data_IF_749405845628
#
_entry.id   IF_749405845628
#
_cell.length_a   1.000
_cell.length_b   1.000
_cell.length_c   1.000
_cell.angle_alpha   90.00
_cell.angle_beta   90.00
_cell.angle_gamma   90.00
#
_symmetry.space_group_name_H-M   'P 1'
#
loop_
_entity.id
_entity.type
_entity.pdbx_description
1 polymer ?
#
# COMPACT_ATOMS: atom_id res chain seq x y z
N UNK A 1 -23.89 -22.38 17.68
CA UNK A 1 -22.51 -22.17 17.76
C UNK A 1 -21.61 -22.42 16.29
N UNK A 2 -21.79 -21.55 15.20
CA UNK A 2 -20.87 -22.53 14.18
C UNK A 2 -19.30 -22.77 14.43
N UNK A 3 -19.12 -23.74 14.33
CA UNK A 3 -17.96 -24.61 14.31
C UNK A 3 -16.99 -23.78 13.58
N UNK A 4 -16.12 -22.70 14.01
CA UNK A 4 -15.29 -22.22 13.08
C UNK A 4 -14.17 -22.96 13.03
N UNK A 5 -13.90 -23.89 11.26
CA UNK A 5 -12.56 -25.11 10.95
C UNK A 5 -11.50 -24.09 11.21
N UNK A 6 -10.28 -24.34 12.25
CA UNK A 6 -9.15 -23.37 12.31
C UNK A 6 -8.44 -23.55 10.82
N UNK A 7 -8.72 -23.60 9.87
CA UNK A 7 -8.58 -23.72 8.41
C UNK A 7 -7.21 -23.19 8.69
N UNK A 8 -6.52 -21.74 8.93
CA UNK A 8 -5.16 -20.80 9.02
C UNK A 8 -4.78 -20.46 10.86
N UNK A 9 -3.83 -20.98 10.68
CA UNK A 9 -2.84 -21.10 11.75
C UNK A 9 -2.08 -20.64 11.77
N UNK A 10 -2.00 -18.80 12.52
CA UNK A 10 -0.63 -17.65 12.42
C UNK A 10 0.67 -18.01 11.94
N UNK A 11 0.90 -19.27 12.90
CA UNK A 11 2.10 -19.62 12.59
C UNK A 11 2.35 -20.23 11.03
N UNK A 12 1.76 -20.51 10.43
CA UNK A 12 2.21 -20.81 9.13
C UNK A 12 1.83 -20.01 7.83
N UNK A 13 2.20 -18.66 8.24
CA UNK A 13 1.78 -17.71 7.12
C UNK A 13 1.97 -16.36 7.34
N UNK A 14 3.83 -16.31 7.09
CA UNK A 14 3.76 -15.57 6.19
C UNK A 14 5.48 -16.51 5.55
N UNK A 15 4.74 -16.96 4.55
CA UNK A 15 5.82 -18.04 3.66
C UNK A 15 6.66 -17.43 3.37
N UNK A 16 8.01 -17.33 4.11
CA UNK A 16 9.00 -16.69 3.73
C UNK A 16 9.86 -16.40 1.93
N UNK A 17 9.35 -17.83 1.85
CA UNK A 17 9.58 -18.14 0.21
C UNK A 17 8.71 -16.89 -0.59
N UNK A 18 8.41 -16.26 -0.43
CA UNK A 18 7.30 -15.03 -1.30
C UNK A 18 8.21 -13.96 -1.19
N UNK A 19 9.05 -13.77 -0.12
CA UNK A 19 9.71 -12.30 -0.50
C UNK A 19 11.46 -13.09 -1.00
N UNK A 20 11.78 -11.53 -1.11
CA UNK A 20 13.26 -11.95 -1.41
C UNK A 20 14.09 -11.04 -0.46
N UNK A 21 15.00 -11.20 0.32
CA UNK A 21 16.28 -10.07 1.20
C UNK A 21 17.43 -10.00 0.38
N UNK A 22 17.61 -8.73 0.49
CA UNK A 22 19.53 -8.08 0.38
C UNK A 22 19.65 -7.25 1.29
N UNK A 23 20.44 -6.98 0.77
CA UNK A 23 21.22 -5.70 1.85
C UNK A 23 21.35 -4.07 0.38
N UNK A 24 21.14 -2.89 1.28
CA UNK A 24 21.11 -1.67 0.59
C UNK A 24 22.64 -1.63 -0.25
N UNK A 25 22.91 -1.34 -1.61
CA UNK A 25 23.68 -1.29 -2.15
C UNK A 25 24.65 -0.07 -1.89
N UNK A 26 26.19 -0.44 -2.36
CA UNK A 26 27.28 0.22 -1.20
C UNK A 26 27.62 0.77 -2.79
N UNK A 27 26.99 1.23 -3.45
CA UNK A 27 27.32 1.98 -4.82
C UNK A 27 27.76 3.65 -4.28
N UNK A 28 26.34 3.89 -3.92
CA UNK A 28 26.70 5.59 -3.61
C UNK A 28 27.25 5.60 -1.99
N UNK A 29 27.96 6.55 -1.71
CA UNK A 29 28.80 6.94 -0.47
C UNK A 29 28.35 7.58 0.38
N UNK A 30 27.34 9.01 -0.53
CA UNK A 30 27.23 10.32 0.14
C UNK A 30 25.44 10.33 -0.40
N UNK A 31 24.91 11.10 0.98
CA UNK A 31 23.50 11.31 1.22
C UNK A 31 23.43 12.78 0.20
N UNK A 32 22.07 13.18 -0.44
CA UNK A 32 21.84 14.02 -1.05
C UNK A 32 22.24 15.20 -0.40
N UNK A 33 21.93 15.45 0.75
CA UNK A 33 21.85 16.77 1.78
C UNK A 33 23.46 17.31 1.83
N UNK A 34 24.46 16.10 1.55
CA UNK A 34 25.71 16.26 1.66
C UNK A 34 26.51 16.96 0.30
N UNK A 35 25.63 16.02 -0.71
CA UNK A 35 26.50 16.62 -1.89
C UNK A 35 26.01 18.22 -1.93
N UNK A 36 25.44 18.99 -1.43
CA UNK A 36 25.57 20.52 -1.60
C UNK A 36 26.00 20.66 -0.66
N UNK A 37 26.87 20.24 0.30
CA UNK A 37 27.74 20.99 0.88
C UNK A 37 29.22 21.33 0.30
N UNK A 38 29.39 20.82 -0.59
CA UNK A 38 30.56 21.01 -1.66
C UNK A 38 30.90 22.47 -2.36
N UNK A 39 29.53 22.98 -2.33
CA UNK A 39 29.57 24.20 -3.17
C UNK A 39 29.36 25.47 -2.19
N UNK A 40 30.43 26.25 -2.22
CA UNK A 40 30.51 27.61 -1.47
C UNK A 40 29.25 28.70 -1.94
N UNK A 41 28.43 28.78 -1.83
CA UNK A 41 27.26 29.81 -2.05
C UNK A 41 25.59 30.03 -0.95
N UNK A 42 25.75 30.93 -1.07
CA UNK A 42 24.99 31.05 0.52
C UNK A 42 23.53 30.05 0.61
N UNK A 43 23.35 30.28 1.89
CA UNK A 43 23.03 29.06 2.43
C UNK A 43 21.40 28.77 2.83
N UNK A 44 20.47 28.83 1.43
CA UNK A 44 18.61 28.31 1.74
C UNK A 44 18.61 28.11 0.14
N UNK A 45 18.60 28.57 -0.66
CA UNK A 45 18.63 28.65 -2.06
C UNK A 45 19.25 28.20 -2.99
N UNK A 46 20.82 27.66 -2.22
CA UNK A 46 22.16 27.23 -3.33
C UNK A 46 21.32 25.73 -2.85
N UNK A 47 20.82 24.81 -1.93
CA UNK A 47 20.44 23.66 -1.46
C UNK A 47 19.56 23.80 -2.41
N UNK A 48 18.60 24.09 -2.39
CA UNK A 48 17.06 24.17 -3.25
C UNK A 48 17.44 23.74 -4.68
N UNK A 49 18.66 24.33 -5.02
CA UNK A 49 19.07 24.71 -6.87
C UNK A 49 19.73 22.81 -7.04
N UNK A 50 20.62 22.60 -6.06
CA UNK A 50 21.61 21.75 -6.03
C UNK A 50 20.67 20.23 -6.16
N UNK A 51 19.44 20.16 -4.96
CA UNK A 51 18.76 19.18 -5.06
C UNK A 51 17.83 19.02 -6.25
N UNK A 52 17.77 19.97 -6.80
CA UNK A 52 16.97 20.22 -8.35
C UNK A 52 17.98 19.57 -9.54
N UNK A 53 19.05 19.34 -9.24
CA UNK A 53 20.08 18.83 -10.45
C UNK A 53 20.72 17.42 -10.52
N UNK A 54 19.86 16.94 -8.94
CA UNK A 54 20.16 15.78 -8.94
C UNK A 54 19.20 14.77 -9.67
N UNK A 55 20.05 13.58 -10.72
CA UNK A 55 19.02 12.63 -10.91
C UNK A 55 18.52 11.68 -10.14
N UNK A 56 17.49 12.04 -9.16
CA UNK A 56 16.80 11.25 -8.15
C UNK A 56 16.27 9.97 -8.84
N UNK A 57 16.35 9.72 -10.20
CA UNK A 57 15.96 8.32 -10.58
C UNK A 57 17.18 7.56 -10.61
N UNK A 58 18.40 7.71 -11.38
CA UNK A 58 19.41 7.08 -10.92
C UNK A 58 19.88 6.93 -9.85
N UNK A 59 19.68 8.09 -8.45
CA UNK A 59 20.45 8.00 -7.26
C UNK A 59 19.23 6.99 -6.48
N UNK A 60 18.08 7.06 -6.05
CA UNK A 60 17.17 5.89 -5.73
C UNK A 60 17.21 4.38 -6.39
N UNK A 61 18.03 4.30 -7.64
CA UNK A 61 17.82 3.19 -8.59
C UNK A 61 19.43 2.74 -7.63
N UNK A 62 20.35 3.46 -7.83
CA UNK A 62 21.93 3.20 -7.10
C UNK A 62 21.85 2.46 -5.55
N UNK A 63 20.98 3.25 -4.89
CA UNK A 63 20.91 2.84 -3.44
C UNK A 63 19.69 1.56 -3.22
N UNK A 64 19.13 1.22 -3.96
CA UNK A 64 18.14 -0.02 -3.67
C UNK A 64 18.51 -1.20 -3.96
N UNK A 65 18.24 -2.26 -3.71
CA UNK A 65 19.20 -3.74 -3.41
C UNK A 65 19.61 -3.89 -4.76
N UNK A 66 20.77 -4.51 -5.25
CA UNK A 66 20.77 -4.82 -6.49
C UNK A 66 20.02 -5.82 -7.28
N UNK A 67 19.08 -6.75 -6.30
CA UNK A 67 18.71 -8.04 -6.58
C UNK A 67 17.03 -7.70 -6.80
N UNK A 68 17.14 -6.37 -6.26
CA UNK A 68 15.43 -6.06 -6.85
C UNK A 68 15.60 -5.64 -7.81
N UNK A 69 16.37 -5.08 -8.47
CA UNK A 69 16.44 -4.48 -10.13
C UNK A 69 16.72 -5.49 -10.76
N UNK A 70 17.71 -6.27 -10.99
CA UNK A 70 18.23 -7.07 -11.62
C UNK A 70 17.26 -8.64 -11.96
N UNK A 71 16.82 -9.04 -10.36
CA UNK A 71 15.56 -9.84 -10.61
C UNK A 71 14.12 -9.50 -11.35
N UNK A 72 13.90 -8.57 -11.32
CA UNK A 72 12.80 -8.15 -11.40
C UNK A 72 12.24 -7.23 -12.86
N UNK A 73 13.71 -5.96 -13.23
CA UNK A 73 13.27 -5.61 -14.37
C UNK A 73 14.58 -6.07 -15.21
N UNK A 74 13.65 -5.13 -16.99
CA UNK A 74 14.72 -5.34 -17.61
C UNK A 74 15.11 -3.92 -17.73
N UNK A 75 15.88 -3.59 -18.62
CA UNK A 75 16.42 -2.69 -18.74
C UNK A 75 16.05 -1.61 -19.53
N UNK A 76 14.36 -1.59 -20.05
CA UNK A 76 13.56 -0.59 -20.49
C UNK A 76 12.64 -0.35 -19.28
N UNK A 77 12.14 -1.31 -18.23
CA UNK A 77 11.32 -1.00 -17.17
C UNK A 77 12.61 -0.02 -16.16
N UNK A 78 13.37 -0.83 -16.15
CA UNK A 78 14.60 0.32 -15.04
C UNK A 78 14.71 1.79 -16.08
N UNK A 79 14.81 2.11 -16.89
CA UNK A 79 14.54 3.08 -17.90
C UNK A 79 13.43 3.93 -17.36
N UNK A 80 12.38 3.35 -17.74
CA UNK A 80 10.78 3.54 -17.05
C UNK A 80 11.13 4.26 -15.46
N UNK A 81 11.29 3.00 -15.17
CA UNK A 81 11.31 3.87 -13.28
C UNK A 81 12.38 4.95 -13.39
N UNK A 82 13.16 5.05 -13.66
CA UNK A 82 14.33 5.88 -13.92
C UNK A 82 12.99 7.46 -14.27
N UNK A 83 13.03 7.47 -15.26
CA UNK A 83 12.12 8.50 -15.80
C UNK A 83 10.82 9.00 -14.79
N UNK A 84 10.04 7.94 -14.50
CA UNK A 84 8.80 8.43 -13.76
C UNK A 84 9.68 8.94 -12.13
N UNK A 85 10.78 8.36 -11.40
CA UNK A 85 11.08 8.96 -10.20
C UNK A 85 11.49 10.35 -11.11
N UNK A 86 12.04 11.11 -11.63
CA UNK A 86 13.04 11.99 -12.07
C UNK A 86 11.39 12.76 -12.93
N UNK A 87 10.34 12.51 -12.82
CA UNK A 87 9.41 13.32 -13.25
C UNK A 87 8.75 13.45 -11.64
N UNK A 88 8.67 12.73 -11.14
CA UNK A 88 7.93 13.16 -9.68
C UNK A 88 8.42 13.87 -8.87
N UNK A 89 9.67 13.66 -9.02
CA UNK A 89 10.98 14.90 -7.79
C UNK A 89 11.07 16.11 -8.55
N UNK A 90 10.43 16.61 -9.27
CA UNK A 90 10.21 18.12 -10.00
C UNK A 90 9.10 18.64 -9.04
N UNK A 91 8.14 17.94 -8.06
CA UNK A 91 7.04 18.31 -7.27
C UNK A 91 8.12 18.18 -5.74
N UNK A 92 7.92 19.35 -5.19
CA UNK A 92 9.12 19.71 -4.06
C UNK A 92 8.33 18.57 -2.71
N UNK A 93 7.00 18.21 -2.41
CA UNK A 93 6.88 16.73 -1.96
C UNK A 93 6.99 15.51 -2.25
N UNK A 94 7.32 15.25 -3.35
CA UNK A 94 7.83 14.13 -3.44
C UNK A 94 9.15 14.09 -3.95
N UNK A 95 9.90 15.01 -3.73
CA UNK A 95 11.45 15.20 -3.77
C UNK A 95 11.61 15.60 -1.71
N UNK A 96 11.30 15.50 -1.45
CA UNK A 96 10.77 15.92 0.13
C UNK A 96 10.93 14.13 0.52
N UNK A 97 10.14 13.43 -0.28
CA UNK A 97 10.06 12.35 0.56
C UNK A 97 10.88 11.32 0.02
N UNK A 98 11.76 11.91 -1.31
CA UNK A 98 12.83 10.98 -2.02
C UNK A 98 13.76 11.12 -0.74
N UNK A 99 14.39 12.43 -0.94
CA UNK A 99 15.73 12.69 0.26
C UNK A 99 15.11 12.06 1.60
N UNK A 100 14.23 11.91 2.18
CA UNK A 100 14.03 11.20 3.28
C UNK A 100 14.02 9.57 3.28
N UNK A 101 13.41 9.33 2.27
CA UNK A 101 14.08 7.71 1.80
C UNK A 101 15.37 7.38 1.58
N UNK A 102 16.10 8.11 0.51
CA UNK A 102 17.49 8.12 0.61
C UNK A 102 18.26 8.08 2.31
N UNK A 103 17.75 8.96 2.89
CA UNK A 103 18.24 8.99 4.49
C UNK A 103 18.31 7.52 4.95
N UNK A 104 16.97 7.15 4.99
CA UNK A 104 16.37 5.88 5.74
C UNK A 104 17.19 4.50 4.98
N UNK A 105 17.53 4.75 3.93
CA UNK A 105 18.08 3.61 2.91
C UNK A 105 19.78 3.71 3.41
N UNK A 106 20.30 4.39 3.67
CA UNK A 106 21.56 4.83 3.96
C UNK A 106 21.63 4.41 5.38
N UNK A 107 20.50 4.81 6.55
CA UNK A 107 20.71 4.24 7.66
C UNK A 107 20.81 2.62 7.94
N UNK A 108 19.91 2.24 7.13
CA UNK A 108 19.77 0.73 6.73
C UNK A 108 20.93 -0.28 6.35
N UNK A 109 21.83 0.51 5.54
CA UNK A 109 23.08 0.25 5.17
C UNK A 109 24.34 0.14 6.13
N UNK A 110 24.51 1.09 6.82
CA UNK A 110 25.47 1.66 8.22
C UNK A 110 24.77 0.43 9.08
N UNK A 111 23.23 0.26 9.71
CA UNK A 111 23.37 -1.15 9.95
C UNK A 111 23.08 -2.22 9.87
N UNK A 112 23.72 -2.52 8.62
CA UNK A 112 24.14 -3.73 7.58
C UNK A 112 22.52 -4.54 7.71
N UNK A 113 21.34 -4.10 8.12
CA UNK A 113 20.14 -4.77 7.97
C UNK A 113 19.41 -5.17 5.98
N UNK A 114 19.43 -6.18 6.33
CA UNK A 114 18.78 -6.66 5.36
C UNK A 114 17.20 -6.20 5.16
N UNK A 115 16.71 -5.50 3.89
CA UNK A 115 15.83 -5.20 3.71
C UNK A 115 14.78 -6.56 3.20
N UNK A 116 13.30 -6.84 2.52
CA UNK A 116 12.91 -7.69 1.71
C UNK A 116 11.87 -6.68 1.52
N UNK A 117 11.27 -7.86 0.12
CA UNK A 117 10.52 -7.43 -0.91
C UNK A 117 9.49 -8.39 -1.46
N UNK A 118 8.47 -8.27 -2.10
CA UNK A 118 7.74 -9.63 -2.74
C UNK A 118 8.56 -10.02 -3.64
N UNK A 119 8.54 -11.21 -3.70
CA UNK A 119 9.60 -12.14 -4.84
C UNK A 119 8.55 -12.49 -6.05
N UNK A 120 6.86 -11.79 -5.74
CA UNK A 120 5.97 -12.05 -7.20
C UNK A 120 5.39 -10.71 -7.22
N UNK A 121 5.23 -10.38 -8.75
CA UNK A 121 4.62 -9.27 -8.64
C UNK A 121 4.90 -8.18 -8.02
N UNK A 122 6.64 -7.96 -7.82
CA UNK A 122 7.00 -6.68 -7.11
C UNK A 122 6.78 -5.30 -7.54
N UNK A 123 6.95 -4.99 -9.06
CA UNK A 123 6.52 -3.58 -9.10
C UNK A 123 4.87 -3.37 -9.74
N UNK A 124 4.04 -4.37 -9.79
CA UNK A 124 2.46 -4.03 -9.77
C UNK A 124 2.02 -3.51 -7.95
N UNK A 125 2.94 -4.29 -7.07
CA UNK A 125 3.10 -3.45 -5.94
C UNK A 125 3.01 -2.20 -6.09
N UNK A 126 4.25 -1.71 -6.71
CA UNK A 126 4.61 -0.35 -6.40
C UNK A 126 3.47 0.32 -7.37
N UNK A 127 3.25 0.09 -8.58
CA UNK A 127 2.30 0.57 -9.45
C UNK A 127 0.70 0.49 -8.85
N UNK A 128 0.23 -0.27 -7.77
CA UNK A 128 -1.04 -0.13 -7.21
C UNK A 128 -1.00 1.39 -6.44
N UNK A 129 0.21 2.04 -6.17
CA UNK A 129 0.15 3.55 -5.35
C UNK A 129 -0.18 4.77 -6.72
N UNK A 130 -0.54 5.83 -5.99
CA UNK A 130 -0.89 6.75 -6.88
C UNK A 130 0.41 7.43 -7.46
N UNK A 131 1.57 7.46 -6.85
CA UNK A 131 2.71 7.90 -6.82
C UNK A 131 3.87 6.44 -6.76
N UNK A 132 4.90 6.64 -7.61
CA UNK A 132 5.80 5.68 -7.91
C UNK A 132 6.82 5.67 -6.81
N UNK A 133 7.09 6.87 -6.17
CA UNK A 133 7.86 7.26 -4.34
C UNK A 133 7.36 6.73 -3.48
N UNK A 134 5.72 6.89 -3.56
CA UNK A 134 5.10 6.45 -2.68
C UNK A 134 5.29 4.47 -2.70
N UNK A 135 4.92 4.02 -4.00
CA UNK A 135 5.01 2.73 -3.95
C UNK A 135 5.83 2.15 -3.36
N UNK A 136 7.67 2.58 -3.49
CA UNK A 136 8.90 2.10 -3.59
C UNK A 136 8.76 2.36 -1.94
N UNK A 137 8.54 2.95 -0.91
CA UNK A 137 8.33 3.17 0.41
C UNK A 137 7.77 1.79 0.52
N UNK A 138 6.40 1.40 0.37
CA UNK A 138 6.02 0.64 0.72
C UNK A 138 6.46 -0.77 0.44
N UNK A 139 6.99 -1.03 -0.48
CA UNK A 139 7.86 -1.89 -1.02
C UNK A 139 8.61 -2.58 0.20
N UNK A 140 8.88 -2.64 1.24
CA UNK A 140 10.02 -3.11 1.74
C UNK A 140 9.59 -3.89 3.54
N UNK A 141 9.22 -4.82 3.52
CA UNK A 141 8.65 -5.75 4.73
C UNK A 141 9.81 -6.01 5.84
N UNK A 142 8.85 -5.65 6.97
CA UNK A 142 10.03 -5.68 8.02
C UNK A 142 9.84 -7.51 8.06
N UNK A 143 11.16 -7.85 7.98
CA UNK A 143 11.32 -9.52 8.12
C UNK A 143 10.94 -10.20 9.50
N UNK A 144 11.72 -9.52 10.91
CA UNK A 144 11.30 -9.61 12.31
C UNK A 144 9.75 -10.30 12.22
N UNK A 145 9.01 -9.66 11.63
CA UNK A 145 7.37 -9.96 12.14
C UNK A 145 6.96 -11.31 11.27
N UNK A 146 7.68 -11.93 10.40
CA UNK A 146 7.63 -12.56 9.71
C UNK A 146 6.61 -14.11 10.10
N UNK A 147 7.62 -13.89 11.68
CA UNK A 147 6.95 -15.15 12.59
C UNK A 147 5.99 -14.78 13.39
N UNK A 148 5.63 -13.69 13.35
CA UNK A 148 4.72 -13.32 14.10
C UNK A 148 3.60 -12.33 13.89
N UNK A 149 3.27 -12.94 12.74
CA UNK A 149 2.39 -12.27 11.79
C UNK A 149 1.66 -12.95 10.69
N UNK A 150 0.64 -12.86 10.40
CA UNK A 150 -0.35 -13.60 9.42
C UNK A 150 -0.11 -12.86 7.60
N UNK A 151 0.50 -12.20 7.81
CA UNK A 151 1.22 -11.58 6.04
C UNK A 151 2.20 -10.18 6.57
N UNK A 152 3.05 -10.57 5.51
CA UNK A 152 4.13 -9.24 5.44
C UNK A 152 3.68 -7.61 6.20
N UNK A 153 4.73 -6.67 6.65
CA UNK A 153 3.99 -5.62 7.52
C UNK A 153 5.03 -4.93 6.95
N UNK A 154 4.99 -3.62 6.54
CA UNK A 154 5.71 -2.77 5.52
C UNK A 154 6.40 -2.09 6.62
N UNK A 155 7.63 -1.87 6.23
CA UNK A 155 8.71 -1.28 7.64
C UNK A 155 8.01 0.25 7.79
N UNK A 156 7.87 0.63 8.89
CA UNK A 156 7.29 1.79 9.61
C UNK A 156 8.95 2.76 9.43
N UNK A 157 8.49 3.80 9.06
CA UNK A 157 9.78 5.01 8.49
C UNK A 157 10.19 5.90 10.10
N UNK A 158 9.16 5.35 10.81
CA UNK A 158 8.90 6.61 12.11
C UNK A 158 8.54 7.76 11.45
N UNK A 159 8.17 7.92 10.60
CA UNK A 159 7.81 9.55 10.35
C UNK A 159 6.17 9.49 9.60
N UNK A 160 5.18 10.37 9.78
CA UNK A 160 4.20 10.36 9.17
C UNK A 160 3.70 10.83 8.28
N UNK A 161 4.61 11.39 7.49
CA UNK A 161 4.34 11.73 6.08
C UNK A 161 4.83 11.04 5.31
N UNK A 162 6.26 9.83 5.69
CA UNK A 162 6.10 8.22 4.70
C UNK A 162 5.15 7.38 5.03
N UNK A 163 3.45 7.83 5.07
CA UNK A 163 2.40 6.91 5.30
C UNK A 163 2.59 6.62 3.67
N UNK A 164 1.98 5.43 3.13
CA UNK A 164 1.58 4.80 2.12
C UNK A 164 0.14 5.94 1.88
N UNK A 165 0.56 6.74 0.65
CA UNK A 165 -0.51 6.87 -0.16
C UNK A 165 -1.84 6.35 -0.38
N UNK A 166 -2.57 6.98 -0.79
CA UNK A 166 -3.83 6.09 -1.37
C UNK A 166 -3.14 4.96 -2.42
N UNK A 167 -4.15 4.15 -2.54
CA UNK A 167 -3.89 2.98 -3.47
C UNK A 167 -5.20 3.39 -4.61
N UNK A 168 -3.99 3.66 -5.90
CA UNK A 168 -4.84 3.92 -7.02
C UNK A 168 -5.95 2.97 -7.47
N UNK A 169 -7.09 3.82 -7.75
CA UNK A 169 -8.57 4.11 -7.85
C UNK A 169 -8.79 3.71 -9.11
N UNK A 170 -7.41 3.47 -10.08
CA UNK A 170 -7.86 3.61 -11.89
C UNK A 170 -8.04 1.77 -11.92
N UNK A 171 -7.54 0.78 -11.58
CA UNK A 171 -7.75 -0.59 -11.33
C UNK A 171 -8.28 -1.40 -11.00
N UNK A 172 -8.95 -2.42 -11.02
CA UNK A 172 -9.42 -3.01 -9.82
C UNK A 172 -8.39 -3.79 -9.19
N UNK A 173 -8.71 -4.03 -7.82
CA UNK A 173 -7.50 -5.13 -6.81
C UNK A 173 -7.81 -6.17 -7.37
N UNK A 174 -7.23 -7.26 -7.72
CA UNK A 174 -7.89 -8.86 -8.09
C UNK A 174 -6.88 -9.82 -7.04
N UNK A 175 -8.04 -10.61 -6.44
CA UNK A 175 -7.40 -11.56 -5.51
C UNK A 175 -7.53 -13.23 -5.85
N UNK A 176 -7.04 -13.54 -7.00
CA UNK A 176 -7.58 -15.02 -7.72
C UNK A 176 -7.23 -16.07 -6.77
N UNK A 177 -7.80 -17.21 -6.96
CA UNK A 177 -7.72 -18.38 -6.31
C UNK A 177 -6.20 -18.82 -6.55
N UNK A 178 -5.38 -18.90 -7.73
CA UNK A 178 -4.56 -19.37 -7.80
C UNK A 178 -2.90 -18.66 -7.64
N UNK A 179 -3.77 -17.20 -7.05
CA UNK A 179 -2.54 -16.06 -6.38
C UNK A 179 -1.98 -16.55 -5.62
N UNK A 180 -0.88 -16.92 -5.51
CA UNK A 180 0.95 -16.92 -4.22
C UNK A 180 0.79 -16.26 -3.60
N UNK A 181 -0.39 -14.94 -2.81
CA UNK A 181 -0.34 -14.35 -1.76
C UNK A 181 -2.11 -14.78 -1.22
N UNK A 182 -2.91 -15.44 -1.80
CA UNK A 182 -3.98 -15.93 -1.31
C UNK A 182 -4.12 -16.38 -0.35
N UNK A 183 -3.12 -17.65 0.48
CA UNK A 183 -3.40 -18.14 1.83
C UNK A 183 -2.79 -16.92 2.46
N UNK A 184 -1.92 -16.37 2.20
CA UNK A 184 -1.41 -15.08 3.48
C UNK A 184 -2.36 -13.94 3.82
N UNK A 185 -2.98 -13.45 2.57
CA UNK A 185 -4.58 -12.92 2.91
C UNK A 185 -5.41 -13.08 3.47
N UNK A 186 -6.18 -14.46 3.41
CA UNK A 186 -7.11 -15.02 4.11
C UNK A 186 -6.55 -15.28 5.36
N UNK A 187 -5.19 -15.38 6.03
CA UNK A 187 -5.46 -15.62 7.06
C UNK A 187 -5.16 -14.23 7.87
N UNK A 188 -4.44 -13.68 6.97
CA UNK A 188 -4.17 -12.09 7.53
C UNK A 188 -5.82 -10.99 8.04
N UNK A 189 -7.10 -11.68 6.72
CA UNK A 189 -8.22 -11.78 7.37
C UNK A 189 -8.56 -12.39 8.42
N UNK A 190 -8.36 -13.33 8.40
CA UNK A 190 -8.74 -14.28 10.01
C UNK A 190 -8.43 -13.58 11.16
N UNK A 191 -7.02 -13.38 10.78
CA UNK A 191 -5.96 -12.72 12.25
C UNK A 191 -6.67 -11.45 12.80
N UNK A 192 -7.48 -11.02 11.77
CA UNK A 192 -7.85 -9.44 12.15
C UNK A 192 -9.49 -9.60 12.23
N UNK A 193 -10.22 -10.73 12.44
CA UNK A 193 -11.46 -10.83 12.79
C UNK A 193 -11.32 -11.61 13.96
N UNK A 194 -10.74 -12.46 14.36
CA UNK A 194 -10.26 -12.90 15.76
C UNK A 194 -9.93 -11.74 16.72
N UNK A 195 -9.18 -10.78 15.96
CA UNK A 195 -8.85 -9.73 17.01
C UNK A 195 -10.18 -8.81 16.99
N UNK A 196 -10.90 -8.45 16.14
CA UNK A 196 -12.38 -7.89 16.35
C UNK A 196 -13.33 -8.84 17.33
N UNK A 197 -13.40 -9.96 17.23
CA UNK A 197 -14.22 -10.60 18.33
C UNK A 197 -13.65 -10.77 19.87
N UNK A 198 -12.22 -10.29 19.42
CA UNK A 198 -12.10 -10.03 21.02
C UNK A 198 -12.25 -8.76 21.99
N UNK A 199 -12.43 -7.35 21.05
CA UNK A 199 -13.08 -6.74 21.22
C UNK A 199 -14.46 -6.43 21.43
N UNK A 200 -15.55 -7.54 22.59
CA UNK A 200 -16.86 -7.45 22.46
C UNK A 200 -17.36 -6.06 23.03
N UNK A 201 -16.62 -4.74 23.34
CA UNK A 201 -17.12 -3.77 23.72
C UNK A 201 -16.79 -3.10 23.43
N UNK A 202 -16.48 -2.65 22.34
CA UNK A 202 -15.73 -1.30 21.40
C UNK A 202 -16.86 -0.61 20.27
N UNK A 203 -16.68 0.84 20.94
CA UNK A 203 -17.83 1.23 19.40
C UNK A 203 -17.41 1.02 18.23
N UNK A 204 -18.41 1.44 16.70
CA UNK A 204 -17.91 1.18 16.10
C UNK A 204 -16.75 1.87 14.92
N UNK A 205 -16.63 3.02 15.84
CA UNK A 205 -15.70 4.10 15.58
C UNK A 205 -14.08 3.19 15.88
N UNK A 206 -14.17 2.58 17.15
CA UNK A 206 -12.76 1.75 17.80
C UNK A 206 -12.39 0.65 16.41
N UNK A 207 -13.41 -0.06 16.34
CA UNK A 207 -13.21 -1.52 15.62
C UNK A 207 -12.89 -0.82 13.92
N UNK A 208 -13.87 0.24 13.48
CA UNK A 208 -13.26 0.94 12.34
C UNK A 208 -11.62 1.07 12.36
N UNK A 209 -11.07 2.20 13.29
CA UNK A 209 -9.80 2.37 13.43
C UNK A 209 -9.11 1.04 13.59
N UNK A 210 -9.33 0.17 14.42
CA UNK A 210 -8.58 -1.50 14.43
C UNK A 210 -8.18 -2.33 12.88
N UNK A 211 -9.50 -1.74 12.60
CA UNK A 211 -9.35 -2.49 10.81
C UNK A 211 -8.24 -1.68 9.91
N UNK A 212 -8.17 -0.15 10.08
CA UNK A 212 -7.56 0.38 9.31
C UNK A 212 -6.10 0.52 9.57
N UNK A 213 -6.10 1.21 11.09
CA UNK A 213 -4.59 0.44 11.26
C UNK A 213 -3.57 -1.23 11.17
N UNK A 214 -4.76 -1.77 11.25
CA UNK A 214 -4.16 -3.87 10.98
C UNK A 214 -3.78 -3.94 9.42
N UNK A 215 -5.03 -2.86 8.59
CA UNK A 215 -4.79 -3.00 7.30
C UNK A 215 -3.56 -2.42 6.50
N UNK A 216 -3.62 -1.12 6.59
CA UNK A 216 -2.92 0.03 6.30
C UNK A 216 -1.14 -0.71 6.77
N UNK A 217 -1.00 -1.35 7.65
CA UNK A 217 -0.13 -1.91 8.16
C UNK A 217 0.96 -3.25 7.07
N UNK A 218 -0.12 -3.59 6.59
CA UNK A 218 0.25 -4.95 5.67
C UNK A 218 0.64 -4.55 4.72
N UNK A 219 1.47 -5.23 3.80
CA UNK A 219 2.02 -4.79 2.96
C UNK A 219 1.15 -5.11 1.35
N UNK A 220 0.70 -5.70 1.20
CA UNK A 220 -0.08 -6.26 -0.09
C UNK A 220 -1.50 -5.13 -0.14
N UNK A 221 -1.15 -4.72 -1.72
CA UNK A 221 -2.46 -3.79 -2.07
C UNK A 221 -3.78 -3.83 -1.50
N UNK A 222 -4.06 -5.00 -1.89
CA UNK A 222 -5.17 -5.89 -1.65
C UNK A 222 -6.27 -5.61 0.09
N UNK A 223 -4.75 -5.49 1.00
CA UNK A 223 -5.20 -5.30 2.16
C UNK A 223 -5.05 -3.69 2.49
N UNK A 224 -4.17 -3.03 1.89
CA UNK A 224 -3.92 -1.59 2.41
C UNK A 224 -5.77 -1.27 2.00
N UNK A 225 -6.17 -1.46 0.40
CA UNK A 225 -7.16 -1.06 -0.25
C UNK A 225 -8.50 -1.28 0.86
N UNK A 226 -8.55 -2.48 1.26
CA UNK A 226 -9.85 -2.66 2.39
C UNK A 226 -9.72 -1.67 3.52
N UNK A 227 -8.39 -1.27 3.78
CA UNK A 227 -7.99 -0.46 5.18
C UNK A 227 -8.27 0.29 4.90
N UNK A 228 -8.29 1.36 3.51
CA UNK A 228 -8.57 2.64 2.72
C UNK A 228 -10.06 2.67 2.67
N UNK A 229 -10.49 1.69 2.52
CA UNK A 229 -12.30 1.66 2.32
C UNK A 229 -12.78 1.52 3.86
N UNK A 230 -12.05 1.19 4.71
CA UNK A 230 -13.32 1.31 6.24
C UNK A 230 -13.79 2.72 6.24
N UNK A 231 -15.05 2.47 6.45
CA UNK A 231 -15.84 3.43 6.57
C UNK A 231 -17.32 2.91 7.58
N UNK A 232 -17.87 4.24 8.47
CA UNK A 232 -18.83 3.35 9.41
C UNK A 232 -19.95 3.11 8.48
N UNK A 233 -20.26 4.39 7.21
CA UNK A 233 -21.47 3.75 6.24
C UNK A 233 -20.45 3.48 4.67
N UNK A 234 -20.99 2.39 3.70
CA UNK A 234 -20.42 2.64 2.27
C UNK A 234 -21.58 2.93 1.76
N UNK A 235 -21.16 3.38 0.62
CA UNK A 235 -22.27 3.66 -0.39
C UNK A 235 -22.09 3.05 -1.72
N UNK A 236 -23.04 2.38 -2.54
CA UNK A 236 -22.71 2.28 -3.58
C UNK A 236 -22.18 3.38 -4.65
N UNK A 237 -21.22 3.54 -5.56
CA UNK A 237 -20.70 4.04 -6.29
C UNK A 237 -20.70 3.67 -7.49
N UNK A 238 -20.53 2.74 -8.15
CA UNK A 238 -20.84 2.11 -9.27
C UNK A 238 -21.40 2.84 -10.50
N UNK A 239 -21.33 3.42 -11.90
CA UNK A 239 -22.76 3.95 -12.66
C UNK A 239 -23.96 2.61 -13.00
N UNK A 240 -23.52 1.52 -12.62
CA UNK A 240 -24.27 0.43 -13.15
C UNK A 240 -25.01 0.35 -12.38
N UNK A 241 -24.75 0.79 -10.86
CA UNK A 241 -25.45 0.48 -9.08
C UNK A 241 -25.00 -0.91 -8.95
N UNK A 242 -25.12 -0.88 -8.09
CA UNK A 242 -24.83 -2.42 -7.14
C UNK A 242 -25.27 -3.55 -6.50
N UNK A 243 -25.32 -4.70 -6.14
CA UNK A 243 -25.99 -5.31 -5.40
C UNK A 243 -25.91 -5.70 -4.07
N UNK A 244 -27.00 -5.87 -3.17
CA UNK A 244 -27.13 -6.18 -1.62
C UNK A 244 -26.27 -7.55 -1.50
N UNK A 245 -25.60 -8.28 -2.23
CA UNK A 245 -25.24 -9.88 -2.10
C UNK A 245 -23.97 -10.05 -3.36
N UNK A 246 -23.15 -10.71 -2.94
CA UNK A 246 -21.85 -11.15 -3.64
C UNK A 246 -22.46 -11.82 -4.55
N UNK A 247 -22.25 -11.53 -5.92
CA UNK A 247 -22.82 -11.98 -7.45
C UNK A 247 -21.71 -12.19 -8.33
N UNK A 248 -21.29 -12.89 -8.97
CA UNK A 248 -20.86 -13.03 -10.47
C UNK A 248 -20.81 -11.93 -11.13
N UNK A 249 -19.92 -11.09 -11.98
CA UNK A 249 -19.97 -9.58 -13.47
C UNK A 249 -21.13 -8.85 -12.63
N UNK A 250 -21.22 -8.99 -10.88
CA UNK A 250 -21.68 -7.93 -10.33
C UNK A 250 -20.84 -7.25 -9.46
N UNK A 251 -21.14 -5.83 -8.98
CA UNK A 251 -20.75 -5.21 -8.05
C UNK A 251 -21.39 -5.04 -6.72
N UNK A 252 -20.46 -6.14 -5.90
CA UNK A 252 -21.63 -5.74 -4.22
C UNK A 252 -21.12 -4.17 -4.09
N UNK A 253 -22.34 -3.93 -3.03
CA UNK A 253 -21.99 -2.47 -1.79
C UNK A 253 -22.38 -3.19 -0.34
N UNK A 254 -21.44 -3.22 0.22
CA UNK A 254 -21.59 -3.66 1.98
C UNK A 254 -21.92 -2.41 2.27
N UNK A 255 -22.79 -2.32 3.56
CA UNK A 255 -23.08 -0.92 4.28
C UNK A 255 -22.06 -0.62 5.08
N UNK A 256 -20.99 -1.11 5.56
CA UNK A 256 -20.28 -0.99 6.86
C UNK A 256 -18.85 -1.79 6.65
N UNK A 257 -17.71 -1.57 7.24
CA UNK A 257 -16.30 -1.99 7.08
C UNK A 257 -16.93 -3.27 7.87
N UNK A 258 -17.70 -3.65 8.69
CA UNK A 258 -17.60 -4.78 8.95
C UNK A 258 -17.59 -5.89 8.40
N UNK A 259 -19.17 -5.10 7.61
CA UNK A 259 -19.56 -6.53 6.67
C UNK A 259 -18.89 -6.13 5.13
N UNK A 260 -17.78 -4.88 5.26
CA UNK A 260 -16.96 -5.41 3.47
C UNK A 260 -16.17 -6.55 4.09
N UNK A 261 -15.34 -6.60 5.27
CA UNK A 261 -14.85 -7.49 6.06
C UNK A 261 -14.99 -8.98 5.92
N UNK A 262 -16.03 -8.93 6.72
CA UNK A 262 -16.53 -10.42 6.72
C UNK A 262 -17.06 -10.46 5.00
N UNK A 263 -17.16 -10.38 3.93
CA UNK A 263 -17.70 -10.47 3.08
C UNK A 263 -16.45 -11.08 2.09
N UNK A 264 -15.38 -10.59 2.56
CA UNK A 264 -14.25 -10.69 1.98
C UNK A 264 -13.45 -12.06 2.08
N UNK A 265 -13.84 -11.71 3.73
CA UNK A 265 -12.78 -13.56 4.13
C UNK A 265 -13.84 -14.35 3.63
N UNK A 266 -15.07 -14.21 3.77
CA UNK A 266 -16.11 -15.77 3.48
C UNK A 266 -15.44 -16.18 2.26
N UNK A 267 -16.01 -15.09 0.92
CA UNK A 267 -15.36 -15.04 -0.40
C UNK A 267 -13.84 -15.92 -0.69
N UNK A 268 -13.26 -15.62 0.41
CA UNK A 268 -11.93 -15.64 -0.07
C UNK A 268 -11.57 -17.25 0.62
N UNK A 269 -12.06 -17.63 1.78
CA UNK A 269 -12.31 -18.92 2.24
C UNK A 269 -12.91 -19.81 1.35
N UNK A 270 -14.38 -19.22 0.54
CA UNK A 270 -15.17 -20.26 -0.50
C UNK A 270 -14.02 -20.19 -1.39
N UNK A 271 -12.85 -19.95 -1.91
CA UNK A 271 -12.17 -19.77 -2.62
C UNK A 271 -12.65 -19.11 -3.96
N UNK A 272 -13.29 -17.92 -3.55
CA UNK A 272 -13.75 -17.19 -4.72
C UNK A 272 -12.53 -16.09 -5.17
N UNK A 273 -12.72 -15.86 -6.75
CA UNK A 273 -11.55 -14.57 -6.94
C UNK A 273 -12.55 -13.30 -7.05
N UNK A 274 -11.90 -12.83 -6.12
CA UNK A 274 -12.52 -10.90 -5.52
C UNK A 274 -11.41 -9.88 -5.95
N UNK A 275 -11.93 -9.17 -6.57
CA UNK A 275 -11.85 -7.74 -7.23
C UNK A 275 -12.38 -6.52 -6.28
N UNK A 276 -11.37 -5.52 -5.60
CA UNK A 276 -11.70 -4.20 -5.33
C UNK A 276 -11.99 -2.92 -6.18
N UNK A 277 -13.19 -2.42 -6.13
CA UNK A 277 -13.18 -0.98 -6.83
C UNK A 277 -13.45 0.09 -6.80
N UNK A 278 -13.04 1.04 -7.10
CA UNK A 278 -13.70 2.33 -6.35
C UNK A 278 -13.77 3.05 -7.41
N UNK A 279 -13.22 3.04 -9.13
CA UNK A 279 -14.28 3.63 -10.10
C UNK A 279 -15.41 3.14 -10.58
N UNK A 280 -16.25 3.70 -11.47
CA UNK A 280 -17.71 3.80 -11.24
C UNK A 280 -17.71 3.34 -13.08
N UNK A 281 -17.02 3.03 -13.75
CA UNK A 281 -16.89 2.38 -15.52
C UNK A 281 -16.11 1.25 -15.46
N UNK A 282 -15.78 0.66 -14.65
CA UNK A 282 -14.73 -0.17 -14.88
C UNK A 282 -15.24 -1.72 -15.66
N UNK A 283 -14.96 -2.75 -16.91
CA UNK A 283 -15.42 -3.38 -17.04
C UNK A 283 -15.47 -4.74 -16.39
N UNK A 284 -17.02 -5.17 -15.72
CA UNK A 284 -16.92 -6.20 -15.28
C UNK A 284 -16.79 -7.48 -15.93
N UNK A 285 -16.03 -8.82 -15.22
CA UNK A 285 -16.48 -10.21 -15.95
C UNK A 285 -16.92 -11.00 -15.24
N UNK A 286 -17.80 -11.77 -16.05
CA UNK A 286 -19.03 -12.68 -15.65
C UNK A 286 -18.33 -14.16 -14.62
N UNK A 287 -17.29 -14.02 -14.36
CA UNK A 287 -16.25 -15.11 -13.45
C UNK A 287 -15.47 -14.37 -12.55
N UNK A 288 -15.80 -12.85 -11.98
CA UNK A 288 -15.39 -12.24 -10.46
C UNK A 288 -16.40 -12.09 -10.13
N UNK A 289 -15.70 -12.13 -8.70
CA UNK A 289 -16.90 -11.25 -7.77
C UNK A 289 -16.33 -9.84 -7.82
N UNK A 290 -17.06 -8.56 -7.81
CA UNK A 290 -16.77 -7.15 -7.70
C UNK A 290 -16.90 -6.64 -6.00
N UNK A 291 -16.22 -5.67 -5.31
CA UNK A 291 -16.53 -5.35 -4.26
C UNK A 291 -16.62 -3.91 -4.50
N UNK A 292 -17.80 -3.16 -4.13
CA UNK A 292 -16.88 -1.66 -4.12
C UNK A 292 -16.57 -1.04 -2.53
N UNK A 293 -16.05 -0.59 -3.06
CA UNK A 293 -14.95 0.26 -1.62
C UNK A 293 -15.87 2.03 -1.32
N UNK A 294 -16.56 2.22 -2.30
CA UNK A 294 -16.84 3.38 -2.21
C UNK A 294 -16.07 4.56 -2.58
N UNK A 295 -16.34 6.23 -2.56
CA UNK A 295 -15.45 6.96 -2.83
C UNK A 295 -14.33 7.23 -1.65
N UNK A 296 -13.04 7.56 -2.32
CA UNK A 296 -11.78 8.27 -1.40
C UNK A 296 -12.81 9.67 -1.03
N UNK A 297 -12.72 9.36 0.30
CA UNK A 297 -12.74 10.59 1.10
C UNK A 297 -12.09 11.57 0.11
N UNK A 298 -11.96 12.33 -0.36
CA UNK A 298 -11.44 13.57 -0.79
C UNK A 298 -12.18 14.36 1.13
N UNK A 299 -11.59 14.54 2.14
CA UNK A 299 -11.81 14.97 3.40
C UNK A 299 -10.57 14.81 3.70
N UNK A 300 -9.66 15.98 3.48
CA UNK A 300 -9.07 16.90 4.52
C UNK A 300 -9.75 17.58 5.05
N UNK A 301 -10.21 18.17 5.90
CA UNK A 301 -10.66 18.83 7.00
C UNK A 301 -9.22 19.70 7.08
N UNK A 302 -9.06 21.04 6.33
CA UNK A 302 -8.08 21.83 6.27
C UNK A 302 -9.15 22.70 7.92
N UNK A 303 -7.81 22.37 8.86
CA UNK A 303 -8.08 23.02 10.09
C UNK A 303 -8.28 24.63 9.66
N UNK A 304 -8.88 24.90 8.63
CA UNK A 304 -8.56 26.93 8.86
C UNK A 304 -10.36 27.14 9.09
N UNK A 305 -10.17 27.87 10.31
CA UNK A 305 -11.40 28.74 10.62
C UNK A 305 -12.38 29.63 9.79
N UNK A 306 -13.31 29.78 9.14
CA UNK A 306 -14.43 30.58 8.74
C UNK A 306 -14.63 30.07 7.67
N UNK A 307 -14.91 29.17 6.87
CA UNK A 307 -16.42 29.68 6.16
C UNK A 307 -17.31 28.53 5.33
N UNK A 308 -18.46 28.75 5.64
CA UNK A 308 -20.03 28.63 4.62
C UNK A 308 -19.42 27.45 3.16
N UNK A 309 -19.31 25.91 3.65
CA UNK A 309 -20.19 25.28 2.40
C UNK A 309 -21.66 25.46 2.26
N UNK A 310 -22.00 26.21 1.05
CA UNK A 310 -22.95 26.40 -0.09
C UNK A 310 -23.03 25.05 -1.11
N UNK A 311 -24.10 24.22 -0.73
CA UNK A 311 -24.63 23.62 -2.01
C UNK A 311 -24.79 24.20 -3.45
N UNK A 312 -24.00 23.67 -4.06
CA UNK A 312 -24.95 24.07 -5.36
C UNK A 312 -25.13 22.93 -6.25
N UNK A 313 -25.99 22.14 -6.19
CA UNK A 313 -26.86 21.39 -7.04
C UNK A 313 -28.00 21.96 -7.94
N UNK A 314 -27.47 22.11 -9.63
CA UNK A 314 -28.53 22.72 -10.22
C UNK A 314 -29.80 21.26 -10.53
#
# INVERSE_FOLDING_TARGET
MPVYLDIYRPEQVTSTWLYNCGHVAAKIKTLPQELSMTSTSTQSDALARHEQEIDWGAYVLNILPPQLLEKNLGEEQIASLRSSINLESRQEKSRYLLSRFAGWMFDRREAKQALCWPRFATFDFVDCFGSMVRGLFNLFVDSSLFKKRASAVTIGFGDAEMVPGPITTQRPLCLFNDSVYHVDISTALADLERKLNGYKYATPETGIDLIKQTLLAYQHPFLKALGEAAQVNMHCTYQAGCVDFLLYGRVYAPRNCIELVGTVRNALTNRLPVCLVHNQSIPLRDSITYINLGTEGSQSCSVDASSTCIDSSS
#
